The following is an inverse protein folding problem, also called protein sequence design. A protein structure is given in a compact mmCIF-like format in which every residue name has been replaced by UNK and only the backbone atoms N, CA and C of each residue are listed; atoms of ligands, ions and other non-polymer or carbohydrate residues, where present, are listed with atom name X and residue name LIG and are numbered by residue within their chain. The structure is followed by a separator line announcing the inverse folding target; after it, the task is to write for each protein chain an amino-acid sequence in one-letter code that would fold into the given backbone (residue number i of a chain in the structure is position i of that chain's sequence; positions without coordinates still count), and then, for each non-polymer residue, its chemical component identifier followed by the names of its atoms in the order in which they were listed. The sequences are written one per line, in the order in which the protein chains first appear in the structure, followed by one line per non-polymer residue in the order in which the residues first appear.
data_IF_752206639464
#
_entry.id   IF_752206639464
#
_cell.length_a   1.000
_cell.length_b   1.000
_cell.length_c   1.000
_cell.angle_alpha   90.00
_cell.angle_beta   90.00
_cell.angle_gamma   90.00
#
_symmetry.space_group_name_H-M   'P 1'
#
loop_
_entity.id
_entity.type
_entity.pdbx_description
1 polymer ?
#
# COMPACT_ATOMS: atom_id res chain seq x y z
N UNK A 1 -50.93 64.75 41.09
CA UNK A 1 -49.60 64.47 41.00
C UNK A 1 -49.65 62.73 40.82
N UNK A 2 -49.22 62.34 39.44
CA UNK A 2 -49.13 61.23 39.19
C UNK A 2 -49.97 60.02 39.00
N UNK A 3 -50.20 59.62 37.38
CA UNK A 3 -49.33 58.69 36.51
C UNK A 3 -50.21 58.08 35.57
N UNK A 4 -50.55 58.90 34.19
CA UNK A 4 -49.83 58.71 32.88
C UNK A 4 -48.35 57.23 32.80
N UNK A 5 -49.12 56.38 32.39
CA UNK A 5 -48.19 55.39 32.14
C UNK A 5 -49.25 53.91 31.38
N UNK A 6 -49.86 54.30 30.23
CA UNK A 6 -50.68 52.97 29.51
C UNK A 6 -50.92 53.61 28.18
N UNK A 7 -49.07 53.77 27.26
CA UNK A 7 -49.34 53.97 26.11
C UNK A 7 -48.16 53.31 25.33
N UNK A 8 -48.36 52.02 24.91
CA UNK A 8 -47.38 50.56 24.43
C UNK A 8 -47.37 51.32 23.12
N UNK A 9 -46.42 52.34 22.68
CA UNK A 9 -46.19 52.47 21.11
C UNK A 9 -45.48 50.75 20.88
N UNK A 10 -46.40 50.67 19.91
CA UNK A 10 -46.14 49.64 18.65
C UNK A 10 -45.02 50.79 18.00
N UNK A 11 -43.63 50.49 18.21
CA UNK A 11 -42.35 51.11 17.50
C UNK A 11 -42.24 49.94 16.35
N UNK A 12 -42.68 50.23 14.74
CA UNK A 12 -42.41 49.56 14.17
C UNK A 12 -40.38 49.51 14.19
N UNK A 13 -39.59 48.25 14.37
CA UNK A 13 -38.53 47.48 14.24
C UNK A 13 -38.23 48.30 12.87
N UNK A 14 -37.02 49.23 12.61
CA UNK A 14 -37.15 49.06 11.08
C UNK A 14 -35.91 47.87 10.67
N UNK A 15 -36.24 47.20 10.17
CA UNK A 15 -35.42 45.93 9.54
C UNK A 15 -35.51 45.17 8.16
N UNK A 16 -34.52 45.14 7.51
CA UNK A 16 -34.08 44.69 6.05
C UNK A 16 -35.25 43.27 6.17
N UNK A 17 -35.50 43.14 5.52
CA UNK A 17 -36.07 41.39 5.49
C UNK A 17 -35.93 40.91 3.81
N UNK A 18 -35.69 39.47 3.53
CA UNK A 18 -35.63 38.66 2.88
C UNK A 18 -37.14 37.75 2.23
N UNK A 19 -37.05 38.02 0.93
CA UNK A 19 -38.31 37.77 0.76
C UNK A 19 -38.09 36.85 -0.84
N UNK A 20 -38.79 35.92 -1.34
CA UNK A 20 -38.81 35.22 -2.49
C UNK A 20 -37.48 34.74 -2.41
N UNK A 21 -37.07 33.89 -1.34
CA UNK A 21 -35.60 33.75 -1.68
C UNK A 21 -35.62 32.08 -2.02
N UNK A 22 -34.95 31.57 -3.22
CA UNK A 22 -35.06 30.25 -3.51
C UNK A 22 -33.73 29.73 -3.20
N UNK A 23 -33.34 28.39 -3.02
CA UNK A 23 -31.76 27.76 -3.77
C UNK A 23 -32.01 26.68 -4.10
N UNK A 24 -31.82 26.66 -5.12
CA UNK A 24 -32.01 25.24 -6.18
C UNK A 24 -30.60 24.84 -6.58
N UNK A 25 -30.76 23.66 -6.53
CA UNK A 25 -29.65 22.72 -7.37
C UNK A 25 -29.87 21.55 -8.08
N UNK A 26 -30.10 21.48 -9.31
CA UNK A 26 -30.43 20.85 -10.44
C UNK A 26 -31.75 21.12 -10.62
N UNK A 27 -32.56 22.27 -10.44
CA UNK A 27 -34.25 22.35 -10.25
C UNK A 27 -34.96 21.99 -9.56
N UNK A 28 -34.01 21.22 -8.94
CA UNK A 28 -35.21 21.23 -7.05
C UNK A 28 -35.21 22.44 -6.70
N UNK A 29 -36.18 23.47 -6.49
CA UNK A 29 -35.81 24.57 -5.59
C UNK A 29 -36.25 24.54 -4.08
N UNK A 30 -35.82 25.22 -3.04
CA UNK A 30 -36.54 24.96 -1.57
C UNK A 30 -36.16 26.23 -1.24
N UNK A 31 -37.56 26.74 -0.26
CA UNK A 31 -37.80 28.15 -0.18
C UNK A 31 -36.96 28.79 1.28
N UNK A 32 -36.15 29.66 1.54
CA UNK A 32 -35.35 30.09 2.52
C UNK A 32 -35.83 29.44 3.43
N UNK A 33 -35.22 28.67 5.05
CA UNK A 33 -35.67 28.16 5.85
C UNK A 33 -36.46 26.77 6.04
N UNK A 34 -36.20 26.21 4.29
CA UNK A 34 -36.70 24.62 3.91
C UNK A 34 -35.82 23.86 4.28
N UNK A 35 -36.10 22.29 4.03
CA UNK A 35 -34.87 21.26 4.42
C UNK A 35 -33.94 21.08 4.09
N UNK A 36 -32.73 20.43 4.19
CA UNK A 36 -31.52 20.18 4.10
C UNK A 36 -31.57 20.03 2.14
N UNK A 37 -30.85 20.76 1.74
CA UNK A 37 -31.10 19.75 -0.39
C UNK A 37 -29.88 19.36 -0.06
N UNK A 38 -29.63 17.69 -1.14
CA UNK A 38 -28.43 17.17 -1.17
C UNK A 38 -27.84 17.71 -2.20
N UNK A 39 -26.06 18.25 -1.94
CA UNK A 39 -25.85 18.00 -3.05
C UNK A 39 -24.98 17.00 -3.49
N UNK A 40 -24.57 16.19 -5.01
CA UNK A 40 -24.52 14.94 -5.05
C UNK A 40 -23.09 15.51 -6.25
N UNK A 41 -22.28 14.13 -6.86
CA UNK A 41 -21.49 14.11 -7.46
C UNK A 41 -21.87 14.65 -9.06
N UNK A 42 -23.08 14.35 -9.31
CA UNK A 42 -23.74 14.78 -10.54
C UNK A 42 -23.88 16.09 -10.70
N UNK A 43 -24.66 17.40 -9.67
CA UNK A 43 -24.94 18.22 -9.61
C UNK A 43 -24.05 19.46 -10.64
N UNK A 44 -24.76 20.24 -11.25
CA UNK A 44 -24.27 21.25 -12.20
C UNK A 44 -23.59 22.45 -11.57
N UNK A 45 -24.80 23.06 -11.09
CA UNK A 45 -24.58 24.70 -10.29
C UNK A 45 -25.54 24.27 -8.75
N UNK A 46 -25.00 25.54 -8.25
CA UNK A 46 -25.89 25.96 -6.50
C UNK A 46 -26.31 27.11 -7.44
N UNK A 47 -27.76 27.46 -7.37
CA UNK A 47 -28.58 28.64 -7.93
C UNK A 47 -29.18 29.37 -6.59
N UNK A 48 -28.83 30.76 -6.21
CA UNK A 48 -29.49 31.37 -5.33
C UNK A 48 -29.82 32.51 -5.58
N UNK A 49 -31.31 32.44 -5.24
CA UNK A 49 -31.35 33.81 -5.48
C UNK A 49 -32.52 34.28 -4.46
N UNK A 50 -32.83 35.69 -4.27
CA UNK A 50 -33.95 36.34 -3.29
C UNK A 50 -33.41 37.98 -3.78
N UNK A 51 -34.79 38.09 -3.66
CA UNK A 51 -35.06 39.66 -3.20
C UNK A 51 -34.95 40.24 -1.59
N UNK A 52 -33.90 41.33 -1.78
CA UNK A 52 -34.28 42.11 -1.26
C UNK A 52 -35.31 43.33 -0.66
N UNK A 53 -35.62 43.26 0.83
CA UNK A 53 -37.08 44.31 0.87
C UNK A 53 -36.20 45.10 1.99
N UNK A 54 -36.84 46.58 2.02
CA UNK A 54 -37.16 47.73 2.91
C UNK A 54 -38.33 47.47 3.49
N UNK A 55 -39.15 47.59 4.31
CA UNK A 55 -40.34 47.69 5.28
C UNK A 55 -41.30 47.01 4.18
N UNK A 56 -41.12 45.63 3.36
CA UNK A 56 -41.83 45.12 2.48
C UNK A 56 -42.17 45.65 1.16
N UNK A 57 -41.33 46.95 0.71
CA UNK A 57 -41.18 47.01 -0.79
C UNK A 57 -39.72 46.66 -0.97
N UNK A 58 -39.53 46.55 -2.41
CA UNK A 58 -38.31 46.19 -2.96
C UNK A 58 -37.54 47.67 -2.72
N UNK A 59 -36.15 47.28 -2.72
CA UNK A 59 -35.36 48.29 -2.23
C UNK A 59 -34.83 49.50 -3.10
N UNK A 60 -35.19 50.21 -3.59
CA UNK A 60 -34.70 51.37 -4.37
C UNK A 60 -33.47 51.53 -5.19
N UNK A 61 -32.46 51.34 -4.30
CA UNK A 61 -30.87 51.34 -4.51
C UNK A 61 -30.40 49.97 -3.65
N UNK A 62 -29.40 49.32 -4.56
CA UNK A 62 -28.82 48.76 -4.26
C UNK A 62 -27.75 48.71 -3.20
N UNK A 63 -27.44 47.69 -2.31
CA UNK A 63 -27.07 47.85 -0.69
C UNK A 63 -25.27 47.56 -1.01
N UNK A 64 -24.30 48.41 -0.41
CA UNK A 64 -23.00 48.55 -0.86
C UNK A 64 -22.73 47.33 -0.99
N UNK A 65 -22.86 46.23 -0.14
CA UNK A 65 -22.08 45.02 0.20
C UNK A 65 -23.15 44.20 0.13
N UNK A 66 -23.24 42.82 -0.95
CA UNK A 66 -23.53 42.12 -0.51
C UNK A 66 -23.08 40.42 -0.98
N UNK A 67 -22.94 39.78 -0.07
CA UNK A 67 -22.08 38.67 -0.24
C UNK A 67 -22.84 37.24 0.12
N UNK A 68 -22.98 35.92 -0.26
CA UNK A 68 -23.46 34.71 0.14
C UNK A 68 -22.28 34.13 0.99
N UNK A 69 -22.04 33.63 1.72
CA UNK A 69 -21.33 32.94 2.55
C UNK A 69 -21.77 31.44 2.47
N UNK A 70 -20.37 30.37 2.08
CA UNK A 70 -21.15 29.31 2.34
C UNK A 70 -19.84 29.00 3.29
N UNK A 71 -20.39 28.55 4.77
CA UNK A 71 -19.25 27.69 5.44
C UNK A 71 -19.76 26.38 5.98
N UNK A 72 -18.25 25.75 6.02
CA UNK A 72 -18.16 24.26 6.29
C UNK A 72 -17.29 24.08 6.82
N UNK A 73 -17.39 23.84 8.48
CA UNK A 73 -16.52 23.86 9.84
C UNK A 73 -16.18 25.02 9.73
N UNK A 74 -14.55 25.23 10.13
CA UNK A 74 -14.22 26.19 9.92
C UNK A 74 -13.52 27.33 8.77
N UNK A 75 -14.29 26.45 7.66
CA UNK A 75 -13.73 27.31 6.44
C UNK A 75 -15.06 28.27 5.74
N UNK A 76 -14.50 29.30 5.68
CA UNK A 76 -15.50 30.76 4.98
C UNK A 76 -15.46 30.41 3.57
N UNK A 77 -16.28 30.19 2.52
CA UNK A 77 -16.25 30.94 0.98
C UNK A 77 -17.30 32.24 0.96
N UNK A 78 -16.59 32.78 0.55
CA UNK A 78 -17.37 34.47 0.10
C UNK A 78 -18.10 34.71 -1.96
N UNK A 79 -18.78 34.71 -1.77
CA UNK A 79 -19.34 34.09 -2.86
C UNK A 79 -20.02 35.61 -3.22
N UNK A 80 -20.35 36.61 -4.40
CA UNK A 80 -20.39 38.11 -4.91
C UNK A 80 -21.64 37.30 -5.78
N UNK A 81 -23.48 38.17 -5.51
CA UNK A 81 -24.44 37.78 -6.86
C UNK A 81 -24.47 39.08 -7.33
N UNK A 82 -24.81 39.46 -8.79
CA UNK A 82 -25.07 39.85 -9.52
C UNK A 82 -26.16 40.45 -9.71
N UNK A 83 -26.05 41.82 -8.85
CA UNK A 83 -27.87 42.18 -8.45
C UNK A 83 -28.01 43.40 -9.88
N UNK A 84 -29.50 42.82 -9.89
CA UNK A 84 -30.44 43.49 -11.02
C UNK A 84 -31.61 44.16 -10.67
N UNK A 85 -31.96 45.33 -10.27
CA UNK A 85 -33.32 45.70 -9.68
C UNK A 85 -33.67 45.60 -7.99
N UNK A 86 -33.22 45.39 -7.70
CA UNK A 86 -33.06 44.98 -5.75
C UNK A 86 -33.40 43.30 -5.85
N UNK A 87 -33.35 42.73 -6.95
CA UNK A 87 -32.68 40.61 -6.77
C UNK A 87 -31.36 40.35 -7.68
N UNK A 88 -30.93 39.85 -6.21
CA UNK A 88 -30.03 38.80 -5.97
C UNK A 88 -29.26 37.80 -7.07
N UNK A 89 -29.07 37.52 -8.09
CA UNK A 89 -28.96 36.21 -8.58
C UNK A 89 -27.18 35.93 -8.42
N UNK A 90 -27.09 34.54 -7.91
CA UNK A 90 -25.61 33.78 -7.72
C UNK A 90 -25.86 32.49 -8.26
N UNK A 91 -24.75 32.05 -9.75
CA UNK A 91 -24.48 30.97 -9.89
C UNK A 91 -23.49 30.35 -9.71
N UNK A 92 -22.98 29.66 -8.79
CA UNK A 92 -22.21 28.73 -8.16
C UNK A 92 -22.02 27.19 -8.93
N UNK A 93 -21.24 27.45 -10.15
CA UNK A 93 -20.65 25.95 -10.96
C UNK A 93 -20.11 24.73 -9.63
N UNK A 94 -20.44 23.82 -9.55
CA UNK A 94 -19.89 22.94 -8.45
C UNK A 94 -18.36 22.66 -8.70
N UNK A 95 -18.01 22.32 -10.06
CA UNK A 95 -16.79 22.68 -10.48
C UNK A 95 -15.43 23.78 -9.45
N UNK A 96 -16.03 24.86 -9.34
CA UNK A 96 -15.44 25.98 -8.55
C UNK A 96 -15.45 26.58 -7.04
N UNK A 97 -16.19 25.18 -7.16
CA UNK A 97 -16.16 25.27 -5.41
C UNK A 97 -14.79 24.60 -4.74
N UNK A 98 -14.47 25.11 -3.38
CA UNK A 98 -13.01 24.69 -3.10
C UNK A 98 -12.93 23.01 -2.40
N UNK A 99 -12.11 22.63 -2.43
CA UNK A 99 -11.78 21.36 -2.11
C UNK A 99 -12.22 20.90 -0.83
N UNK A 100 -12.03 21.73 0.27
CA UNK A 100 -12.84 21.76 1.47
C UNK A 100 -14.52 21.96 1.52
N UNK A 101 -15.05 22.72 0.96
CA UNK A 101 -16.64 22.60 1.11
C UNK A 101 -16.87 21.59 0.54
N UNK A 102 -16.62 20.75 -0.76
CA UNK A 102 -16.53 19.97 -0.90
C UNK A 102 -16.92 18.58 -0.16
N UNK A 103 -15.88 18.58 0.76
CA UNK A 103 -15.44 17.61 1.78
C UNK A 103 -16.20 17.65 2.72
N UNK A 104 -16.80 18.52 3.21
CA UNK A 104 -17.55 18.78 4.67
C UNK A 104 -18.67 18.40 3.89
N UNK A 105 -19.62 17.26 5.24
CA UNK A 105 -20.76 16.82 5.13
C UNK A 105 -21.97 17.70 5.10
N UNK A 106 -21.57 18.65 5.63
CA UNK A 106 -22.99 19.81 5.90
C UNK A 106 -22.04 21.15 5.35
N UNK A 107 -22.81 22.11 4.48
CA UNK A 107 -22.41 23.18 4.28
C UNK A 107 -23.79 23.93 4.44
N UNK A 108 -23.30 25.49 5.64
CA UNK A 108 -24.55 26.11 5.99
C UNK A 108 -24.13 27.39 4.59
N UNK A 109 -25.85 27.99 4.42
CA UNK A 109 -25.45 29.06 3.22
C UNK A 109 -26.59 30.16 4.18
N UNK A 110 -25.30 31.78 4.33
CA UNK A 110 -25.61 32.45 4.86
C UNK A 110 -25.65 33.72 3.61
N UNK A 111 -26.45 34.67 4.31
CA UNK A 111 -26.32 35.90 3.20
C UNK A 111 -26.03 37.11 4.32
N UNK A 112 -25.14 38.25 3.94
CA UNK A 112 -24.42 39.08 4.39
C UNK A 112 -24.74 40.24 3.59
N UNK A 113 -25.79 40.87 4.03
CA UNK A 113 -25.68 42.29 3.30
C UNK A 113 -25.03 43.52 4.54
N UNK A 114 -24.51 44.63 4.03
CA UNK A 114 -23.96 45.80 4.69
C UNK A 114 -24.23 46.91 3.56
N UNK A 115 -24.23 48.02 4.68
CA UNK A 115 -24.52 49.42 3.75
C UNK A 115 -24.09 50.28 4.95
N UNK A 116 -23.74 51.84 4.71
CA UNK A 116 -23.20 52.76 5.30
C UNK A 116 -23.82 52.62 6.65
N UNK A 117 -25.51 52.56 6.35
CA UNK A 117 -26.76 52.92 7.41
C UNK A 117 -26.50 51.62 8.08
N UNK A 118 -26.69 51.08 9.79
CA UNK A 118 -26.65 50.46 10.34
C UNK A 118 -28.02 49.40 9.78
N UNK A 119 -29.01 50.37 9.89
CA UNK A 119 -30.14 49.44 9.29
C UNK A 119 -30.10 48.47 8.61
N UNK A 120 -29.56 48.36 7.69
CA UNK A 120 -29.25 48.08 6.46
C UNK A 120 -28.29 47.04 6.49
N UNK A 121 -27.84 46.50 7.48
CA UNK A 121 -27.26 45.41 7.83
C UNK A 121 -27.69 44.18 8.66
N UNK A 122 -27.40 43.37 7.39
CA UNK A 122 -28.40 42.04 7.75
C UNK A 122 -27.13 40.64 8.31
N UNK A 123 -27.16 39.79 8.46
CA UNK A 123 -26.60 38.74 8.45
C UNK A 123 -27.52 37.61 8.87
N UNK A 124 -27.88 36.45 7.97
CA UNK A 124 -29.09 35.39 8.27
C UNK A 124 -28.58 34.33 7.65
N UNK A 125 -28.69 33.35 8.69
CA UNK A 125 -28.38 31.71 7.95
C UNK A 125 -29.61 31.58 6.76
N UNK A 126 -29.55 31.07 5.73
CA UNK A 126 -31.02 31.05 5.14
C UNK A 126 -30.76 29.46 4.26
N UNK A 127 -30.44 28.59 4.59
CA UNK A 127 -30.22 27.11 4.13
C UNK A 127 -29.01 26.32 4.73
N UNK A 128 -29.30 24.93 4.66
CA UNK A 128 -28.08 23.82 4.39
C UNK A 128 -27.97 22.94 3.42
N UNK A 129 -27.20 22.66 3.18
CA UNK A 129 -26.96 21.68 2.16
C UNK A 129 -25.94 20.68 2.58
N UNK A 130 -26.49 19.45 2.51
CA UNK A 130 -25.94 18.10 2.74
C UNK A 130 -25.27 17.76 1.68
N UNK A 131 -23.51 17.48 1.68
CA UNK A 131 -22.54 17.26 0.99
C UNK A 131 -22.10 15.14 1.02
N UNK A 132 -22.92 14.93 -0.40
CA UNK A 132 -22.03 13.49 -0.65
C UNK A 132 -21.49 12.75 -1.16
N UNK A 133 -20.15 14.26 -1.40
CA UNK A 133 -19.31 14.10 -2.14
C UNK A 133 -17.95 12.60 -1.63
N UNK A 134 -17.77 12.08 -2.34
CA UNK A 134 -16.78 11.12 -2.04
C UNK A 134 -15.44 12.09 -1.56
N UNK A 135 -15.26 12.14 -0.03
CA UNK A 135 -14.41 12.96 0.22
C UNK A 135 -13.30 12.44 0.43
N UNK A 136 -12.12 12.35 -1.18
CA UNK A 136 -10.90 12.71 -0.31
C UNK A 136 -10.26 13.03 0.98
N UNK A 137 -9.76 12.25 1.69
CA UNK A 137 -8.91 12.16 2.43
C UNK A 137 -8.20 14.04 3.04
N UNK A 138 -8.64 14.76 4.22
CA UNK A 138 -8.39 16.16 4.55
C UNK A 138 -6.53 15.83 4.33
N UNK A 139 -6.07 16.29 3.45
CA UNK A 139 -4.34 16.24 3.48
C UNK A 139 -3.74 16.73 5.11
N UNK A 140 -3.48 15.57 5.50
CA UNK A 140 -2.91 15.96 6.88
C UNK A 140 -1.50 16.33 6.54
N UNK A 141 -1.18 17.66 6.36
CA UNK A 141 0.19 18.40 6.17
C UNK A 141 0.74 17.95 7.56
N UNK A 142 1.00 17.95 8.62
CA UNK A 142 1.61 17.83 9.99
C UNK A 142 1.51 16.53 10.72
N UNK A 143 0.59 15.70 10.66
CA UNK A 143 0.46 14.37 11.23
C UNK A 143 1.46 13.38 11.25
N UNK A 144 1.64 12.57 12.80
CA UNK A 144 2.82 11.36 12.47
C UNK A 144 2.25 10.56 11.08
N UNK A 145 3.30 10.02 10.39
CA UNK A 145 2.96 9.22 9.23
C UNK A 145 3.12 7.57 9.90
N UNK A 146 2.09 6.95 9.46
CA UNK A 146 2.29 5.45 10.24
C UNK A 146 3.81 4.79 9.96
N UNK A 147 3.97 3.78 10.98
CA UNK A 147 5.20 3.50 11.22
C UNK A 147 5.20 2.17 10.26
N UNK A 148 6.60 2.32 8.69
CA UNK A 148 6.68 0.98 8.02
C UNK A 148 7.36 0.28 8.38
N UNK A 149 6.29 -1.16 8.71
CA UNK A 149 7.16 -2.10 9.39
C UNK A 149 7.34 -3.04 8.04
N UNK A 150 8.39 -3.49 7.81
CA UNK A 150 9.01 -4.29 6.97
C UNK A 150 8.81 -5.69 6.79
N UNK A 151 8.17 -6.44 6.18
CA UNK A 151 7.24 -7.50 6.05
C UNK A 151 8.41 -9.21 5.25
N UNK A 152 9.04 -9.77 5.74
CA UNK A 152 9.86 -10.48 5.61
C UNK A 152 9.09 -11.59 4.80
N UNK A 153 9.48 -12.18 4.07
CA UNK A 153 9.03 -13.55 3.39
C UNK A 153 9.03 -14.45 4.42
N UNK A 154 8.21 -14.90 4.24
CA UNK A 154 7.78 -16.21 5.46
C UNK A 154 8.59 -17.53 4.78
N UNK A 155 9.32 -18.19 5.72
CA UNK A 155 10.29 -19.60 5.75
C UNK A 155 9.54 -20.09 4.68
N UNK A 156 9.90 -21.39 4.00
CA UNK A 156 9.79 -22.11 2.58
C UNK A 156 9.53 -23.15 3.63
N UNK A 157 8.16 -24.21 3.77
CA UNK A 157 7.83 -25.26 3.77
C UNK A 157 8.65 -26.33 3.73
N UNK A 158 9.42 -27.31 4.88
CA UNK A 158 10.51 -28.31 4.19
C UNK A 158 9.64 -29.67 4.63
N UNK A 159 9.95 -30.94 3.77
CA UNK A 159 9.44 -32.27 3.53
C UNK A 159 9.88 -32.76 4.73
N UNK A 160 8.63 -33.42 5.57
CA UNK A 160 8.68 -34.59 6.82
C UNK A 160 9.55 -35.31 6.81
N UNK A 161 10.55 -34.90 7.78
CA UNK A 161 11.65 -35.68 7.93
C UNK A 161 11.82 -37.45 7.59
N UNK A 162 10.63 -37.94 7.98
CA UNK A 162 10.05 -39.09 7.69
C UNK A 162 10.49 -39.66 6.34
N UNK A 163 9.74 -38.95 5.15
CA UNK A 163 9.68 -39.47 3.94
C UNK A 163 11.40 -38.89 3.99
N UNK A 164 11.98 -37.99 4.10
CA UNK A 164 13.16 -38.49 3.37
C UNK A 164 14.48 -39.24 3.89
N UNK A 165 14.09 -39.66 5.53
CA UNK A 165 15.00 -40.76 5.73
C UNK A 165 14.19 -42.17 5.24
N UNK A 166 12.98 -42.35 4.73
CA UNK A 166 12.82 -43.71 4.16
C UNK A 166 13.58 -43.10 2.99
N UNK A 167 13.70 -42.75 1.79
CA UNK A 167 14.44 -42.40 0.63
C UNK A 167 15.91 -42.90 0.64
N UNK A 168 16.38 -42.31 1.83
CA UNK A 168 17.97 -42.74 2.06
C UNK A 168 18.37 -44.22 2.67
N UNK A 169 17.12 -44.66 3.49
CA UNK A 169 17.01 -45.81 3.83
C UNK A 169 16.68 -46.50 2.13
N UNK A 170 16.11 -46.48 1.05
CA UNK A 170 15.68 -47.35 0.18
C UNK A 170 17.18 -47.03 -0.63
N UNK A 171 17.95 -46.02 -0.70
CA UNK A 171 19.22 -46.02 -1.20
C UNK A 171 20.36 -46.84 -0.79
N UNK A 172 20.38 -46.78 0.61
CA UNK A 172 20.91 -47.83 1.08
C UNK A 172 20.90 -49.13 1.02
N UNK A 173 19.79 -49.34 0.83
CA UNK A 173 19.27 -51.10 0.56
C UNK A 173 19.54 -51.14 -1.22
N UNK A 174 19.45 -50.06 -1.87
CA UNK A 174 20.13 -50.75 -3.24
C UNK A 174 21.59 -50.43 -3.30
N UNK A 175 22.42 -49.91 -2.66
CA UNK A 175 23.65 -50.33 -2.50
C UNK A 175 24.42 -51.68 -1.89
N UNK A 176 23.45 -51.79 -0.90
CA UNK A 176 23.88 -53.40 -0.03
C UNK A 176 23.43 -54.06 -1.23
N UNK A 177 22.27 -54.46 -1.99
CA UNK A 177 21.97 -55.50 -2.89
C UNK A 177 22.85 -55.06 -4.21
N UNK A 178 23.63 -53.89 -4.46
CA UNK A 178 24.58 -54.07 -5.63
C UNK A 178 25.30 -55.09 -5.18
N UNK A 179 26.12 -54.93 -3.39
CA UNK A 179 27.31 -55.68 -2.82
C UNK A 179 26.84 -57.33 -2.99
N UNK A 180 25.43 -57.70 -2.22
CA UNK A 180 25.26 -58.78 -2.49
C UNK A 180 24.90 -59.36 -3.75
N UNK A 181 24.68 -58.48 -4.97
CA UNK A 181 25.02 -59.76 -6.46
C UNK A 181 25.65 -59.74 -7.05
N UNK A 182 26.62 -58.62 -6.84
CA UNK A 182 28.35 -58.93 -6.93
C UNK A 182 28.65 -59.87 -6.07
N UNK A 183 28.62 -60.68 -5.05
CA UNK A 183 29.17 -61.72 -4.56
C UNK A 183 28.17 -63.06 -4.91
N UNK A 184 27.19 -62.54 -4.98
CA UNK A 184 26.22 -63.93 -6.13
C UNK A 184 26.24 -64.48 -7.11
N UNK A 185 26.79 -63.58 -7.98
CA UNK A 185 27.34 -64.14 -9.20
C UNK A 185 28.46 -63.84 -9.10
N UNK A 186 29.25 -64.24 -8.26
CA UNK A 186 30.89 -64.30 -8.31
C UNK A 186 31.83 -63.43 -9.45
N UNK A 187 30.95 -62.54 -9.69
CA UNK A 187 31.31 -61.28 -10.40
C UNK A 187 32.33 -60.30 -9.84
N UNK A 188 32.85 -60.93 -8.33
CA UNK A 188 34.20 -60.30 -7.73
C UNK A 188 34.72 -61.27 -7.60
N UNK A 189 35.99 -61.34 -8.18
CA UNK A 189 37.11 -62.33 -7.74
C UNK A 189 38.32 -61.93 -7.01
N UNK A 190 39.02 -62.58 -6.06
CA UNK A 190 39.74 -62.29 -5.14
C UNK A 190 40.95 -63.03 -5.19
N UNK A 191 41.00 -63.70 -5.85
CA UNK A 191 41.91 -65.22 -6.29
C UNK A 191 43.61 -64.72 -6.39
N UNK A 192 43.32 -63.90 -6.63
CA UNK A 192 45.03 -63.28 -7.30
C UNK A 192 45.30 -62.02 -6.70
N UNK A 193 44.10 -61.64 -5.34
CA UNK A 193 44.80 -60.34 -4.23
C UNK A 193 46.57 -60.89 -3.77
N UNK A 194 46.58 -61.91 -3.81
CA UNK A 194 48.24 -62.29 -3.19
C UNK A 194 49.29 -62.43 -4.31
N UNK A 195 48.97 -62.39 -5.55
CA UNK A 195 49.95 -62.10 -6.55
C UNK A 195 50.31 -60.80 -7.23
N UNK A 196 49.40 -60.06 -6.38
CA UNK A 196 49.70 -58.51 -6.54
C UNK A 196 51.06 -57.82 -6.25
N UNK A 197 51.51 -56.88 -6.71
CA UNK A 197 52.93 -56.31 -6.51
C UNK A 197 52.35 -55.58 -5.13
N UNK A 198 52.12 -56.08 -3.78
CA UNK A 198 52.07 -55.60 -2.45
C UNK A 198 52.32 -53.64 -2.33
N UNK A 199 53.72 -53.60 -3.00
CA UNK A 199 53.94 -52.26 -2.57
C UNK A 199 53.22 -51.56 -3.06
N UNK A 200 53.36 -50.97 -4.49
CA UNK A 200 52.35 -50.37 -5.15
C UNK A 200 51.03 -50.06 -5.08
N UNK A 201 50.64 -51.46 -5.35
CA UNK A 201 48.74 -51.44 -5.18
C UNK A 201 48.52 -50.41 -4.31
N UNK A 202 48.95 -50.73 -2.46
CA UNK A 202 48.58 -50.56 -1.31
C UNK A 202 48.85 -49.04 -1.67
N UNK A 203 50.01 -48.40 -1.75
CA UNK A 203 49.86 -47.06 -1.80
C UNK A 203 48.98 -46.39 -2.69
N UNK A 204 48.72 -47.13 -3.68
CA UNK A 204 47.20 -46.57 -4.72
C UNK A 204 46.16 -46.47 -3.98
N UNK A 205 45.74 -47.27 -3.62
CA UNK A 205 44.29 -47.29 -2.82
C UNK A 205 44.69 -46.45 -1.60
N UNK A 206 45.77 -46.49 -0.62
CA UNK A 206 45.75 -45.18 0.14
C UNK A 206 45.63 -43.78 -0.62
N UNK A 207 46.13 -43.90 -1.82
CA UNK A 207 46.23 -42.28 -2.21
C UNK A 207 44.63 -42.08 -3.03
N UNK A 208 44.10 -43.26 -3.28
CA UNK A 208 42.41 -42.98 -3.61
C UNK A 208 41.61 -42.89 -2.41
N UNK A 209 42.07 -43.32 -1.02
CA UNK A 209 41.37 -43.22 0.01
C UNK A 209 41.44 -41.60 0.78
N UNK A 210 42.66 -41.26 0.16
CA UNK A 210 43.26 -39.85 0.60
C UNK A 210 42.33 -38.83 -0.19
N UNK A 211 42.18 -39.08 -1.28
CA UNK A 211 41.16 -38.11 -2.44
C UNK A 211 39.97 -37.81 -2.15
N UNK A 212 39.37 -39.40 -1.62
CA UNK A 212 38.04 -39.25 -1.32
C UNK A 212 37.68 -38.66 0.03
N UNK A 213 38.88 -38.96 1.14
CA UNK A 213 38.78 -37.96 2.45
C UNK A 213 38.85 -36.46 2.13
N UNK A 214 39.99 -36.27 1.04
CA UNK A 214 39.56 -34.41 0.94
C UNK A 214 38.73 -34.09 0.27
N UNK A 215 38.20 -34.99 -0.82
CA UNK A 215 36.21 -34.16 -1.04
C UNK A 215 35.37 -34.32 -0.12
N UNK A 216 35.27 -35.87 1.15
CA UNK A 216 34.34 -35.41 2.14
C UNK A 216 34.73 -34.51 2.47
N UNK A 217 35.95 -33.78 3.42
CA UNK A 217 36.23 -32.72 3.92
C UNK A 217 35.84 -31.21 3.13
N UNK A 218 35.94 -31.22 1.57
CA UNK A 218 35.14 -30.75 1.21
C UNK A 218 33.67 -29.95 0.91
N UNK A 219 33.03 -30.70 1.45
CA UNK A 219 31.70 -31.17 1.34
C UNK A 219 31.02 -30.89 2.97
N UNK A 220 31.95 -31.07 3.95
CA UNK A 220 31.36 -30.61 5.06
C UNK A 220 31.91 -29.43 5.52
N UNK A 221 33.11 -28.99 4.68
CA UNK A 221 33.54 -27.55 5.75
C UNK A 221 34.55 -27.25 5.09
N UNK A 222 35.60 -27.65 4.29
CA UNK A 222 36.81 -27.21 3.67
C UNK A 222 36.76 -26.39 2.55
N UNK A 223 37.70 -25.10 2.46
CA UNK A 223 37.13 -23.94 1.27
C UNK A 223 37.63 -24.68 0.37
N UNK A 224 37.93 -24.29 -0.77
CA UNK A 224 37.79 -24.97 -2.34
C UNK A 224 39.45 -24.22 -2.79
N UNK A 225 40.05 -23.81 -1.67
CA UNK A 225 41.40 -23.37 -2.13
C UNK A 225 42.42 -24.16 -1.08
N UNK A 226 42.20 -24.85 -0.33
CA UNK A 226 42.56 -26.00 0.87
C UNK A 226 42.28 -27.09 0.52
N UNK A 227 41.25 -27.13 -1.03
CA UNK A 227 40.79 -28.52 -1.57
C UNK A 227 41.83 -28.79 -2.67
N UNK A 228 42.10 -27.66 -3.23
CA UNK A 228 42.65 -27.73 -4.66
C UNK A 228 44.54 -27.80 -3.80
N UNK A 229 44.73 -27.37 -2.79
CA UNK A 229 46.19 -27.50 -2.57
C UNK A 229 46.26 -28.75 -1.94
N UNK A 230 45.32 -29.21 -1.49
CA UNK A 230 45.63 -31.24 -0.64
C UNK A 230 45.72 -32.06 -1.55
N UNK A 231 45.03 -31.71 -2.96
CA UNK A 231 45.00 -32.16 -4.53
C UNK A 231 46.12 -32.04 -5.22
N UNK A 232 46.39 -31.00 -4.86
CA UNK A 232 48.00 -30.67 -6.12
C UNK A 232 49.02 -31.49 -5.38
N UNK A 233 49.27 -31.59 -3.85
CA UNK A 233 49.95 -32.62 -3.45
C UNK A 233 49.79 -34.34 -2.97
N UNK A 234 48.40 -34.69 -3.03
CA UNK A 234 48.10 -36.02 -3.50
C UNK A 234 48.17 -36.85 -5.00
N UNK A 235 47.44 -35.98 -5.98
CA UNK A 235 47.00 -36.31 -7.28
C UNK A 235 48.57 -36.34 -8.39
N UNK A 236 49.55 -35.87 -7.95
CA UNK A 236 50.84 -36.46 -8.31
C UNK A 236 51.61 -37.85 -8.09
N UNK A 237 51.16 -37.60 -6.94
CA UNK A 237 51.78 -38.83 -6.10
C UNK A 237 50.57 -39.95 -6.73
N UNK A 238 49.78 -39.72 -6.37
CA UNK A 238 48.91 -40.89 -7.08
C UNK A 238 48.72 -41.35 -8.55
N UNK A 239 49.23 -40.63 -9.20
CA UNK A 239 49.20 -40.33 -10.68
C UNK A 239 50.18 -41.06 -10.88
N UNK A 240 51.47 -41.08 -10.47
CA UNK A 240 52.88 -41.76 -10.25
C UNK A 240 52.81 -43.11 -9.84
N UNK A 241 52.42 -43.41 -8.62
CA UNK A 241 52.25 -44.60 -8.43
C UNK A 241 50.99 -45.78 -8.82
N UNK A 242 50.24 -44.92 -9.53
CA UNK A 242 49.27 -45.21 -10.41
C UNK A 242 49.46 -46.09 -11.30
N UNK A 243 50.28 -45.00 -12.00
CA UNK A 243 51.34 -45.10 -13.12
C UNK A 243 52.12 -46.92 -13.37
N UNK A 244 52.95 -46.98 -12.25
CA UNK A 244 53.50 -47.63 -12.16
C UNK A 244 53.12 -49.41 -11.60
N UNK A 245 51.41 -48.99 -10.90
CA UNK A 245 50.96 -50.29 -10.76
C UNK A 245 50.02 -50.56 -12.04
N UNK A 246 49.75 -49.88 -12.52
CA UNK A 246 48.93 -50.28 -14.11
C UNK A 246 49.88 -51.21 -15.21
N UNK A 247 51.70 -50.05 -14.89
CA UNK A 247 52.42 -51.19 -15.92
C UNK A 247 52.72 -52.87 -15.03
N UNK A 248 52.23 -53.13 -13.74
CA UNK A 248 53.38 -54.04 -13.31
C UNK A 248 51.65 -55.51 -13.69
N UNK A 249 50.82 -54.32 -13.29
CA UNK A 249 49.10 -55.32 -13.85
C UNK A 249 49.38 -55.92 -15.40
N UNK A 250 50.37 -54.98 -16.48
CA UNK A 250 50.18 -55.19 -17.44
C UNK A 250 51.00 -56.00 -18.00
N UNK A 251 52.14 -56.65 -17.44
CA UNK A 251 53.71 -57.40 -17.43
C UNK A 251 52.56 -58.58 -16.87
N UNK A 252 51.94 -58.56 -15.65
CA UNK A 252 51.05 -59.75 -14.95
C UNK A 252 50.39 -60.34 -16.07
N UNK A 253 49.36 -59.44 -16.86
CA UNK A 253 48.69 -59.75 -17.98
C UNK A 253 49.64 -60.68 -18.96
N UNK A 254 50.45 -60.24 -19.56
CA UNK A 254 51.44 -60.16 -20.61
C UNK A 254 51.76 -61.74 -20.41
N UNK A 255 52.37 -61.89 -18.50
CA UNK A 255 53.19 -63.47 -18.09
C UNK A 255 52.03 -64.29 -18.06
N UNK A 256 50.92 -64.20 -18.44
CA UNK A 256 49.56 -65.14 -18.34
C UNK A 256 49.20 -65.01 -17.10
N UNK A 257 49.67 -64.31 -15.96
CA UNK A 257 49.18 -64.45 -14.39
C UNK A 257 48.13 -63.35 -14.21
N UNK A 258 47.14 -63.50 -14.77
CA UNK A 258 45.63 -63.45 -14.49
C UNK A 258 44.87 -63.68 -12.78
#
# INVERSE_FOLDING_TARGET
MLSLAFLLLCVPVWTLDLANGFLSIDGAAVSFDGFPIGLESTSKSIEIQFDILDKGEKLKSPPQQVSILLTAGDVDSYYYPKIKDSQAKLDIPVSKLSKYIKQSPQIDVSVLIGDNVKEYNLFRKVGQIHSNLRSSSKPERFGRKPEIIHQFKSPQKYVNPIISIFFIGGVVALLAALFITWNRLDAVNFDNIGKLPCGYTIQFFVCLALLENIFIHYFLSASIFTTIYRTLIVAPVGVYVGSKVLRELHQLRQAGKR
#
